data_IF_278531550656
#
_entry.id   IF_278531550656
#
_cell.length_a   1.000
_cell.length_b   1.000
_cell.length_c   1.000
_cell.angle_alpha   90.00
_cell.angle_beta   90.00
_cell.angle_gamma   90.00
#
_symmetry.space_group_name_H-M   'P 1'
#
loop_
_entity.id
_entity.type
_entity.pdbx_description
1 polymer ?
#
# COMPACT_ATOMS: atom_id res chain seq x y z
N UNK A 1 -26.96 -41.82 -31.25
CA UNK A 1 -26.23 -40.48 -31.36
C UNK A 1 -26.29 -39.47 -30.00
N UNK A 2 -26.27 -40.34 -28.81
CA UNK A 2 -26.26 -39.58 -27.84
C UNK A 2 -24.47 -39.73 -26.94
N UNK A 3 -23.87 -40.31 -27.50
CA UNK A 3 -22.24 -40.23 -27.44
C UNK A 3 -21.16 -39.26 -27.81
N UNK A 4 -21.51 -38.60 -28.48
CA UNK A 4 -20.80 -37.73 -28.75
C UNK A 4 -21.31 -36.16 -28.64
N UNK A 5 -21.87 -36.13 -28.06
CA UNK A 5 -22.55 -34.76 -26.84
C UNK A 5 -21.88 -34.29 -25.42
N UNK A 6 -21.49 -35.67 -24.71
CA UNK A 6 -20.69 -35.71 -23.63
C UNK A 6 -19.53 -35.64 -23.55
N UNK A 7 -18.49 -35.87 -24.74
CA UNK A 7 -17.38 -36.00 -24.88
C UNK A 7 -16.61 -34.09 -25.66
N UNK A 8 -18.08 -33.26 -26.14
CA UNK A 8 -17.79 -32.39 -26.15
C UNK A 8 -17.79 -31.55 -24.98
N UNK A 9 -18.49 -31.60 -23.78
CA UNK A 9 -18.38 -30.69 -22.71
C UNK A 9 -17.47 -31.23 -22.09
N UNK A 10 -17.09 -32.43 -21.98
CA UNK A 10 -16.15 -32.81 -20.93
C UNK A 10 -14.73 -32.14 -21.99
N UNK A 11 -14.29 -32.12 -22.74
CA UNK A 11 -13.11 -31.12 -23.44
C UNK A 11 -13.73 -29.30 -23.27
N UNK A 12 -15.12 -29.29 -23.16
CA UNK A 12 -14.65 -27.63 -22.85
C UNK A 12 -14.72 -27.08 -21.78
N UNK A 13 -14.84 -28.44 -20.70
CA UNK A 13 -14.16 -28.01 -18.90
C UNK A 13 -12.78 -28.29 -18.78
N UNK A 14 -12.04 -28.88 -19.36
CA UNK A 14 -10.28 -28.90 -19.80
C UNK A 14 -9.78 -27.58 -20.42
N UNK A 15 -10.83 -26.05 -21.03
CA UNK A 15 -9.71 -25.26 -21.68
C UNK A 15 -10.35 -23.98 -20.42
N UNK A 16 -10.28 -24.37 -19.29
CA UNK A 16 -9.78 -23.69 -18.44
C UNK A 16 -8.65 -24.11 -17.75
N UNK A 17 -7.77 -23.53 -19.05
CA UNK A 17 -6.26 -23.61 -17.70
C UNK A 17 -6.22 -23.07 -16.57
N UNK A 18 -6.15 -23.76 -15.39
CA UNK A 18 -5.63 -23.95 -13.84
C UNK A 18 -4.43 -22.92 -14.01
N UNK A 19 -4.30 -21.34 -14.38
CA UNK A 19 -3.61 -20.20 -14.58
C UNK A 19 -2.98 -20.92 -12.43
N UNK A 20 -1.94 -21.54 -12.69
CA UNK A 20 -1.36 -21.78 -11.22
C UNK A 20 -1.40 -20.65 -10.46
N UNK A 21 -2.20 -20.23 -9.48
CA UNK A 21 -1.86 -19.12 -8.18
C UNK A 21 -0.44 -19.65 -7.64
N UNK A 22 0.37 -18.38 -8.26
CA UNK A 22 0.80 -18.43 -6.99
C UNK A 22 1.10 -18.03 -5.84
N UNK A 23 1.75 -18.89 -4.93
CA UNK A 23 1.57 -18.97 -3.34
C UNK A 23 2.46 -17.58 -3.08
N UNK A 24 2.15 -16.64 -2.52
CA UNK A 24 3.27 -15.71 -1.81
C UNK A 24 3.22 -15.89 -0.30
N UNK A 25 2.19 -16.96 0.32
CA UNK A 25 2.38 -17.39 1.96
C UNK A 25 4.08 -17.10 2.93
N UNK A 26 5.06 -17.64 2.03
CA UNK A 26 6.28 -17.84 2.53
C UNK A 26 6.81 -16.51 2.27
N UNK A 27 6.78 -16.05 1.18
CA UNK A 27 7.38 -14.09 1.05
C UNK A 27 6.61 -13.25 1.75
N UNK A 28 5.23 -13.51 2.37
CA UNK A 28 4.98 -12.66 3.34
C UNK A 28 4.99 -12.98 4.73
N UNK A 29 5.23 -14.11 4.75
CA UNK A 29 5.92 -14.31 6.34
C UNK A 29 7.08 -14.15 6.77
N UNK A 30 8.35 -13.84 5.53
CA UNK A 30 9.58 -13.30 5.02
C UNK A 30 9.49 -12.14 5.59
N UNK A 31 8.61 -11.65 4.68
CA UNK A 31 8.51 -9.55 5.03
C UNK A 31 8.22 -9.41 6.13
N UNK A 32 7.07 -10.07 6.95
CA UNK A 32 6.48 -10.00 8.83
C UNK A 32 7.68 -9.78 9.53
N UNK A 33 8.42 -11.20 9.23
CA UNK A 33 9.25 -11.46 10.55
C UNK A 33 10.66 -10.59 10.10
N UNK A 34 10.61 -9.97 8.55
CA UNK A 34 11.78 -9.38 8.51
C UNK A 34 11.25 -7.87 9.33
N UNK A 35 10.16 -7.43 8.75
CA UNK A 35 9.60 -5.88 9.77
C UNK A 35 9.69 -6.47 10.90
N UNK A 36 9.46 -7.19 11.78
CA UNK A 36 9.36 -7.31 13.42
C UNK A 36 10.60 -7.69 13.88
N UNK A 37 11.39 -7.90 13.09
CA UNK A 37 13.39 -8.20 13.77
C UNK A 37 13.93 -6.68 13.08
N UNK A 38 13.23 -5.75 12.08
CA UNK A 38 13.71 -4.59 12.21
C UNK A 38 13.39 -3.70 13.13
N UNK A 39 12.11 -3.96 13.18
CA UNK A 39 11.56 -2.80 14.73
C UNK A 39 12.47 -3.41 16.04
N UNK A 40 12.77 -4.75 16.31
CA UNK A 40 13.11 -5.04 17.48
C UNK A 40 14.73 -4.15 17.43
N UNK A 41 15.49 -4.30 16.19
CA UNK A 41 17.06 -3.97 16.17
C UNK A 41 17.05 -2.17 15.81
N UNK A 42 15.80 -1.49 15.29
CA UNK A 42 16.12 -0.50 15.55
C UNK A 42 16.37 0.58 16.83
N UNK A 43 17.41 1.08 16.59
CA UNK A 43 18.19 2.39 17.57
C UNK A 43 17.80 3.64 17.64
N UNK A 44 16.65 3.93 16.88
CA UNK A 44 16.09 5.09 16.72
C UNK A 44 14.63 5.12 16.00
N UNK A 45 13.82 6.06 16.03
CA UNK A 45 12.48 6.41 15.44
C UNK A 45 12.69 6.59 13.99
N UNK A 46 13.69 6.76 13.19
CA UNK A 46 14.00 6.87 11.69
C UNK A 46 14.52 5.59 11.21
N UNK A 47 15.09 4.70 11.89
CA UNK A 47 15.24 3.17 11.80
C UNK A 47 13.82 2.99 11.34
N UNK A 48 12.64 2.94 12.56
CA UNK A 48 11.71 2.32 12.95
C UNK A 48 10.83 2.67 11.36
N UNK A 49 11.02 4.42 11.13
CA UNK A 49 9.95 4.98 9.55
C UNK A 49 10.41 4.40 8.59
N UNK A 50 12.13 4.03 8.37
CA UNK A 50 13.11 2.94 6.97
C UNK A 50 12.31 1.97 6.86
N UNK A 51 12.19 0.77 8.09
CA UNK A 51 11.65 -0.40 8.12
C UNK A 51 10.40 -0.84 7.88
N UNK A 52 9.04 0.15 8.48
CA UNK A 52 8.20 0.62 8.10
C UNK A 52 8.04 1.00 6.80
N UNK A 53 8.44 1.67 5.88
CA UNK A 53 8.80 2.03 4.43
C UNK A 53 8.87 1.18 3.68
N UNK A 54 9.82 0.21 3.84
CA UNK A 54 10.23 -0.78 3.24
C UNK A 54 9.57 -1.94 3.17
N UNK A 55 8.98 -2.48 4.43
CA UNK A 55 7.68 -3.23 4.02
C UNK A 55 6.42 -3.40 3.53
N UNK A 56 6.71 -1.86 3.97
CA UNK A 56 5.20 -1.30 2.97
C UNK A 56 5.38 -1.62 1.67
N UNK A 57 6.17 -0.89 1.22
CA UNK A 57 6.63 -1.24 -0.14
C UNK A 57 6.63 -2.88 -0.80
N UNK A 58 7.32 -3.71 -0.19
CA UNK A 58 7.74 -5.30 -0.51
C UNK A 58 5.75 -5.80 -0.06
N UNK A 59 5.08 -5.42 0.66
CA UNK A 59 4.10 -6.00 0.87
C UNK A 59 3.06 -5.36 -0.62
N UNK A 60 3.07 -3.97 -0.72
CA UNK A 60 2.30 -3.95 -1.80
C UNK A 60 2.66 -3.86 -3.32
N UNK A 61 3.75 -4.28 -3.48
CA UNK A 61 4.57 -5.19 -4.47
C UNK A 61 4.39 -6.50 -4.61
N UNK A 62 3.85 -7.62 -3.82
CA UNK A 62 3.00 -8.42 -3.53
C UNK A 62 1.80 -8.58 -3.93
N UNK A 63 0.86 -7.67 -3.32
CA UNK A 63 -0.48 -7.05 -3.81
C UNK A 63 -0.62 -7.05 -5.40
N UNK A 64 0.53 -6.52 -5.79
CA UNK A 64 0.10 -5.94 -7.22
C UNK A 64 0.61 -7.18 -8.22
N UNK A 65 1.94 -8.05 -7.49
CA UNK A 65 2.02 -9.26 -8.22
C UNK A 65 0.97 -10.30 -8.13
N UNK A 66 0.31 -10.53 -7.00
CA UNK A 66 -0.83 -11.23 -7.06
C UNK A 66 -2.14 -10.98 -7.83
N UNK A 67 -2.32 -9.84 -7.97
CA UNK A 67 -3.34 -9.37 -8.91
C UNK A 67 -3.15 -9.06 -10.53
N UNK A 68 -1.89 -9.26 -11.07
CA UNK A 68 -1.19 -8.80 -12.51
C UNK A 68 -1.28 -10.17 -12.62
N UNK A 69 -2.69 -11.38 -12.78
CA UNK A 69 -2.97 -12.54 -13.12
C UNK A 69 -2.51 -12.81 -14.93
N UNK A 70 -2.51 -11.66 -15.22
CA UNK A 70 -2.40 -11.67 -16.75
C UNK A 70 -0.71 -11.16 -17.14
N UNK A 71 -0.20 -10.60 -16.59
CA UNK A 71 1.30 -10.16 -16.60
C UNK A 71 1.14 -8.71 -17.10
N UNK A 72 0.09 -7.90 -17.11
CA UNK A 72 0.06 -7.16 -17.75
C UNK A 72 1.12 -5.53 -17.58
N UNK A 73 1.32 -5.74 -15.82
CA UNK A 73 2.20 -5.47 -15.49
C UNK A 73 3.90 -5.67 -14.97
N UNK A 74 3.72 -7.08 -15.06
CA UNK A 74 5.16 -7.28 -14.66
C UNK A 74 6.33 -7.14 -15.40
N UNK A 75 6.63 -6.25 -16.41
CA UNK A 75 8.14 -5.48 -16.81
C UNK A 75 8.10 -3.91 -15.87
N UNK A 76 6.31 -3.23 -15.49
CA UNK A 76 6.81 -2.42 -15.11
C UNK A 76 6.70 -2.45 -13.43
N UNK A 77 6.47 -3.87 -12.36
CA UNK A 77 6.80 -4.41 -11.37
C UNK A 77 8.35 -4.63 -11.66
N UNK A 78 8.99 -5.17 -12.07
CA UNK A 78 10.03 -5.59 -12.11
C UNK A 78 11.10 -4.44 -12.33
N UNK A 79 10.53 -3.39 -13.22
CA UNK A 79 11.72 -2.14 -13.12
C UNK A 79 11.07 -1.21 -11.48
N UNK A 80 10.41 -1.20 -11.14
CA UNK A 80 9.79 -0.87 -9.68
C UNK A 80 10.76 -1.79 -8.57
N UNK A 81 10.82 -2.90 -8.49
CA UNK A 81 11.77 -3.69 -7.87
C UNK A 81 13.15 -3.01 -8.13
N UNK A 82 13.72 -3.39 -9.15
CA UNK A 82 14.96 -2.66 -9.91
C UNK A 82 15.47 -1.66 -9.01
N UNK A 83 14.80 -0.52 -9.21
CA UNK A 83 14.61 0.99 -8.30
C UNK A 83 14.44 0.77 -7.12
N UNK A 84 14.05 -0.09 -6.51
CA UNK A 84 14.20 -0.16 -5.17
C UNK A 84 15.26 -0.78 -4.65
N UNK A 85 15.56 -1.85 -5.17
CA UNK A 85 17.41 -2.36 -4.89
C UNK A 85 18.40 -1.46 -5.45
N UNK A 86 18.16 -0.88 -6.20
CA UNK A 86 19.22 -0.05 -6.29
C UNK A 86 19.28 1.15 -5.33
N UNK A 87 17.96 1.71 -5.18
CA UNK A 87 18.17 3.00 -4.30
C UNK A 87 18.57 2.76 -2.87
N UNK A 88 18.28 1.82 -2.63
CA UNK A 88 18.64 1.07 -1.08
C UNK A 88 20.09 0.72 -1.03
N UNK A 89 20.69 0.02 -2.19
CA UNK A 89 21.99 0.19 -2.10
C UNK A 89 22.74 1.28 -2.06
N UNK A 90 22.36 2.73 -2.78
CA UNK A 90 22.67 3.84 -2.78
C UNK A 90 22.37 4.71 -1.99
N UNK A 91 21.58 4.54 -0.65
CA UNK A 91 21.33 5.10 0.11
C UNK A 91 22.54 5.27 1.06
N UNK A 92 22.88 6.39 1.16
CA UNK A 92 23.76 7.16 2.15
C UNK A 92 23.50 7.13 3.87
N UNK A 93 22.15 7.10 3.72
CA UNK A 93 21.63 7.59 5.33
C UNK A 93 20.06 7.22 5.08
N UNK A 94 19.37 7.28 6.80
CA UNK A 94 17.90 6.66 6.62
C UNK A 94 17.13 7.09 6.12
N UNK A 95 17.24 9.03 5.86
CA UNK A 95 16.27 9.68 5.38
C UNK A 95 16.38 9.09 3.79
N UNK A 96 17.14 9.15 3.18
CA UNK A 96 17.53 8.30 1.26
C UNK A 96 16.68 7.25 1.58
N UNK A 97 16.43 6.37 2.46
CA UNK A 97 15.93 4.69 2.69
C UNK A 97 14.43 5.29 2.81
N UNK A 98 13.98 5.99 3.63
CA UNK A 98 12.74 6.29 4.15
C UNK A 98 12.17 7.02 2.35
N UNK A 99 13.08 7.90 2.00
CA UNK A 99 12.26 8.15 0.96
C UNK A 99 11.88 6.98 -0.10
N UNK A 100 13.09 6.66 -0.93
CA UNK A 100 13.10 5.29 -1.96
C UNK A 100 11.83 4.54 -1.21
N UNK A 101 11.57 4.48 0.06
CA UNK A 101 10.62 3.35 0.60
C UNK A 101 9.18 3.69 0.02
N UNK A 102 8.92 5.04 1.12
CA UNK A 102 7.87 6.18 0.11
C UNK A 102 7.33 5.92 -1.37
N UNK A 103 8.91 6.55 -1.97
CA UNK A 103 8.49 6.11 -3.82
C UNK A 103 8.07 4.96 -4.35
N UNK A 104 8.70 3.54 -3.86
CA UNK A 104 8.63 2.58 -4.33
C UNK A 104 6.84 1.99 -3.27
N UNK A 105 6.33 2.37 -2.62
CA UNK A 105 5.18 2.15 -1.73
C UNK A 105 4.10 3.17 -2.59
N UNK A 106 4.47 4.38 -2.99
CA UNK A 106 3.01 4.50 -4.24
C UNK A 106 3.40 4.14 -5.36
N UNK A 107 4.67 4.00 -6.07
CA UNK A 107 4.62 3.17 -7.57
C UNK A 107 3.97 1.70 -7.25
N UNK A 108 3.72 1.10 -6.19
CA UNK A 108 3.08 -0.39 -6.21
C UNK A 108 2.29 -0.24 -6.26
N UNK A 109 1.41 1.00 -5.16
CA UNK A 109 -0.19 1.25 -4.75
C UNK A 109 -0.56 1.91 -6.44
N UNK A 110 0.00 2.61 -7.25
CA UNK A 110 -0.26 3.13 -8.49
C UNK A 110 -0.38 1.85 -9.25
N UNK A 111 -0.04 0.96 -9.51
CA UNK A 111 -0.03 0.02 -10.62
C UNK A 111 -1.36 -1.32 -9.54
N UNK A 112 -1.41 -1.34 -8.40
CA UNK A 112 -2.78 -1.68 -8.02
C UNK A 112 -3.66 -1.41 -8.50
N UNK A 113 -3.42 0.03 -8.49
CA UNK A 113 -4.93 0.75 -8.73
C UNK A 113 -5.61 1.03 -10.19
N UNK A 114 -4.38 0.71 -10.96
CA UNK A 114 -4.42 0.80 -12.29
C UNK A 114 -4.50 -0.82 -12.82
N UNK A 115 -4.34 -1.98 -12.58
CA UNK A 115 -5.18 -3.02 -12.46
C UNK A 115 -6.82 -3.12 -11.68
N UNK A 116 -6.98 -2.64 -10.66
CA UNK A 116 -8.46 -2.93 -10.12
C UNK A 116 -9.21 -1.79 -10.58
N UNK A 117 -8.90 -1.08 -11.86
CA UNK A 117 -9.58 0.03 -12.25
C UNK A 117 -10.10 -0.54 -14.04
N UNK A 118 -10.96 -1.62 -13.39
CA UNK A 118 -10.80 -2.91 -15.07
C UNK A 118 -11.58 -1.88 -15.97
N UNK A 119 -12.34 -0.46 -15.39
CA UNK A 119 -13.82 -0.04 -16.64
C UNK A 119 -12.82 1.07 -16.33
N UNK A 120 -11.61 1.57 -16.50
CA UNK A 120 -11.33 3.16 -16.39
C UNK A 120 -11.58 4.37 -16.06
N UNK A 121 -12.29 3.77 -14.95
CA UNK A 121 -13.25 5.25 -14.08
C UNK A 121 -12.39 6.12 -13.70
N UNK A 122 -11.33 5.38 -13.40
CA UNK A 122 -10.54 6.11 -12.09
C UNK A 122 -8.91 6.75 -12.95
N UNK A 123 -8.99 6.42 -14.38
CA UNK A 123 -7.47 6.63 -15.24
C UNK A 123 -7.19 8.17 -15.47
N UNK A 124 -8.20 9.01 -15.19
CA UNK A 124 -7.76 10.28 -15.57
C UNK A 124 -7.16 10.94 -14.22
N UNK A 125 -7.98 10.56 -13.32
CA UNK A 125 -7.23 10.68 -11.84
C UNK A 125 -6.04 10.25 -11.09
N UNK A 126 -6.31 8.89 -11.36
CA UNK A 126 -4.55 8.18 -11.40
C UNK A 126 -3.50 8.92 -12.62
N UNK A 127 -3.88 9.50 -13.54
CA UNK A 127 -2.94 10.13 -14.06
C UNK A 127 -2.19 11.74 -13.39
N UNK A 128 -3.32 11.90 -13.80
CA UNK A 128 -3.31 13.28 -12.36
C UNK A 128 -2.47 13.50 -10.85
N UNK A 129 -2.86 12.58 -10.22
CA UNK A 129 -1.60 11.75 -9.20
C UNK A 129 -0.19 11.48 -9.81
N UNK A 130 -0.03 10.63 -10.55
CA UNK A 130 1.26 10.75 -10.90
C UNK A 130 1.99 11.61 -11.87
N UNK A 131 1.30 12.46 -12.28
CA UNK A 131 1.90 13.55 -12.85
C UNK A 131 2.21 14.82 -12.24
N UNK A 132 1.85 14.96 -11.07
CA UNK A 132 1.76 15.53 -9.45
C UNK A 132 2.86 14.79 -8.68
N UNK A 133 2.58 13.48 -8.63
CA UNK A 133 4.20 13.02 -7.75
C UNK A 133 5.43 13.10 -8.77
N UNK A 134 5.59 13.21 -10.03
CA UNK A 134 6.70 13.18 -10.95
C UNK A 134 7.21 14.55 -10.59
N UNK A 135 6.19 15.86 -10.63
CA UNK A 135 5.95 17.26 -10.70
C UNK A 135 6.48 17.56 -8.86
N UNK A 136 6.17 16.69 -8.12
CA UNK A 136 6.69 17.23 -7.03
C UNK A 136 8.14 16.88 -6.79
N UNK A 137 8.79 15.40 -6.93
CA UNK A 137 10.20 14.99 -7.23
C UNK A 137 11.11 15.59 -7.86
N UNK A 138 10.74 16.32 -8.98
CA UNK A 138 11.13 17.04 -9.52
C UNK A 138 11.49 18.30 -8.91
N UNK A 139 10.37 18.95 -8.25
CA UNK A 139 10.68 20.50 -7.23
C UNK A 139 11.26 20.28 -5.96
N UNK A 140 11.30 18.78 -5.45
CA UNK A 140 12.01 18.70 -4.06
C UNK A 140 13.49 19.39 -4.23
N UNK A 141 13.29 20.26 -3.26
CA UNK A 141 14.76 20.53 -2.28
C UNK A 141 15.71 19.74 -1.79
N UNK A 142 15.38 18.45 -0.98
CA UNK A 142 15.36 18.41 0.01
C UNK A 142 14.72 16.85 0.13
N UNK A 143 15.60 15.94 0.90
CA UNK A 143 14.66 14.30 1.09
C UNK A 143 13.73 14.04 1.84
N UNK A 144 13.21 15.76 2.43
CA UNK A 144 11.57 15.38 3.40
C UNK A 144 11.10 15.62 2.83
N UNK A 145 10.86 16.28 1.27
CA UNK A 145 10.03 17.01 0.57
C UNK A 145 10.33 15.67 -0.23
N UNK A 146 10.47 15.08 -0.93
CA UNK A 146 10.91 13.75 -1.14
C UNK A 146 9.69 12.16 -0.11
N UNK A 147 9.87 12.54 1.08
CA UNK A 147 9.18 11.57 1.90
C UNK A 147 8.02 12.40 1.54
N UNK A 148 7.12 13.71 1.74
CA UNK A 148 6.40 13.61 2.02
C UNK A 148 5.48 13.63 1.01
N UNK A 149 5.84 13.73 -0.46
CA UNK A 149 5.21 13.39 -1.48
C UNK A 149 5.11 12.14 -1.57
N UNK A 150 6.04 11.39 -1.35
CA UNK A 150 5.58 10.05 -1.39
C UNK A 150 4.40 9.30 -0.81
N UNK A 151 4.47 10.12 1.12
CA UNK A 151 3.24 9.86 1.43
C UNK A 151 2.32 10.51 1.40
N UNK A 152 2.10 11.55 0.75
CA UNK A 152 0.89 11.99 -0.11
C UNK A 152 0.07 11.42 -1.37
N UNK A 153 1.20 10.73 -2.31
CA UNK A 153 0.61 10.38 -2.85
C UNK A 153 0.64 8.80 -2.90
N UNK A 154 0.80 7.84 -2.03
CA UNK A 154 0.41 6.38 -1.23
C UNK A 154 -0.63 7.07 -0.91
N UNK A 155 -1.04 8.07 -0.20
CA UNK A 155 -2.24 8.24 0.53
C UNK A 155 -3.56 8.25 -0.67
N UNK A 156 -3.31 9.14 -1.52
CA UNK A 156 -4.68 9.87 -2.80
C UNK A 156 -4.24 8.22 -3.74
N UNK A 157 -3.30 7.46 -4.00
CA UNK A 157 -4.14 6.43 -4.63
C UNK A 157 -4.40 5.22 -3.84
N UNK A 158 -4.19 5.11 -2.32
CA UNK A 158 -4.96 4.43 -1.67
C UNK A 158 -6.19 4.40 -1.84
N UNK A 159 -7.10 6.15 -1.27
CA UNK A 159 -7.96 6.67 -1.54
C UNK A 159 -8.58 5.68 -2.76
N UNK A 160 -7.77 6.30 -3.54
CA UNK A 160 -8.72 5.50 -5.00
C UNK A 160 -8.97 4.27 -5.21
N UNK A 161 -7.89 3.41 -4.96
CA UNK A 161 -8.03 1.94 -4.03
C UNK A 161 -9.58 1.67 -3.93
N UNK A 162 -9.76 2.54 -2.62
CA UNK A 162 -10.87 2.24 -1.52
C UNK A 162 -12.35 2.72 -2.30
N UNK A 163 -12.09 3.64 -3.39
CA UNK A 163 -13.22 4.04 -3.89
C UNK A 163 -13.82 2.74 -5.06
N UNK A 164 -12.58 2.14 -5.69
CA UNK A 164 -12.50 1.45 -6.88
C UNK A 164 -13.79 0.31 -5.70
N UNK A 165 -13.03 -0.54 -4.98
CA UNK A 165 -13.42 -1.21 -4.23
C UNK A 165 -14.65 -1.47 -3.48
N UNK A 166 -15.07 -0.47 -2.64
CA UNK A 166 -16.43 0.17 -2.37
C UNK A 166 -17.45 0.16 -3.19
N UNK A 167 -17.96 -0.50 -3.81
CA UNK A 167 -18.86 -0.66 -4.76
C UNK A 167 -19.97 -0.40 -4.30
N UNK A 168 -20.76 -0.80 -2.72
CA UNK A 168 -21.86 -0.83 -2.46
C UNK A 168 -22.08 0.68 -2.16
N UNK A 169 -21.00 1.15 -1.64
CA UNK A 169 -20.96 2.81 -0.92
C UNK A 169 -20.68 2.81 0.03
N UNK A 170 -20.57 1.67 0.73
CA UNK A 170 -20.77 1.25 2.86
C UNK A 170 -19.67 2.47 3.44
N UNK A 171 -18.82 2.55 2.78
CA UNK A 171 -17.67 3.40 3.33
C UNK A 171 -17.26 4.58 3.01
N UNK A 172 -18.19 4.90 1.63
CA UNK A 172 -18.04 6.73 1.50
C UNK A 172 -18.15 7.67 2.03
N UNK A 173 -18.95 7.59 3.20
CA UNK A 173 -18.96 8.51 4.51
C UNK A 173 -17.67 8.48 5.01
N UNK A 174 -17.22 7.33 5.49
CA UNK A 174 -15.86 7.27 6.61
C UNK A 174 -14.76 7.75 5.14
N UNK A 175 -14.73 7.34 4.19
CA UNK A 175 -13.38 7.69 3.49
C UNK A 175 -13.55 9.31 2.74
N UNK A 176 -14.78 10.20 2.92
CA UNK A 176 -14.75 11.37 2.55
C UNK A 176 -14.29 12.24 3.67
N UNK A 177 -14.65 11.55 5.33
CA UNK A 177 -14.06 12.03 6.24
C UNK A 177 -12.70 11.69 6.44
N UNK A 178 -12.01 11.11 5.94
CA UNK A 178 -10.46 10.85 5.96
C UNK A 178 -9.90 12.02 4.99
N UNK A 179 -10.67 11.94 3.54
CA UNK A 179 -10.11 12.70 2.81
C UNK A 179 -10.42 14.31 3.27
N UNK A 180 -11.46 14.44 3.82
CA UNK A 180 -11.03 15.91 4.59
C UNK A 180 -10.35 16.13 5.67
N UNK A 181 -10.02 15.08 6.46
CA UNK A 181 -9.21 15.21 7.59
C UNK A 181 -7.76 15.43 7.11
N UNK A 182 -7.60 14.68 5.76
CA UNK A 182 -6.21 14.76 5.17
C UNK A 182 -6.31 16.21 4.40
N UNK A 183 -6.87 16.50 3.94
CA UNK A 183 -6.82 18.04 3.56
C UNK A 183 -6.92 19.33 4.49
N UNK A 184 -7.18 19.02 5.43
CA UNK A 184 -7.69 19.95 6.88
C UNK A 184 -6.26 20.13 7.43
N UNK A 185 -5.53 18.87 7.54
CA UNK A 185 -4.29 18.50 8.13
C UNK A 185 -3.04 19.36 7.74
N UNK A 186 -2.98 19.05 5.64
CA UNK A 186 -2.19 19.59 5.24
C UNK A 186 -2.52 20.94 5.02
N UNK A 187 -3.32 21.89 5.44
CA UNK A 187 -3.48 23.38 5.36
C UNK A 187 -3.12 23.94 6.40
N UNK A 188 -2.80 22.75 7.19
CA UNK A 188 -2.53 23.15 8.82
C UNK A 188 -1.25 22.73 9.08
N UNK A 189 -0.29 22.58 8.39
CA UNK A 189 0.93 21.45 8.86
C UNK A 189 1.94 22.97 8.76
N UNK A 190 2.27 23.17 9.72
CA UNK A 190 3.61 24.39 10.17
C UNK A 190 4.57 24.27 9.23
N UNK A 191 5.11 22.57 8.55
CA UNK A 191 6.54 22.09 8.54
C UNK A 191 6.27 20.76 7.77
N UNK A 192 7.37 20.21 6.68
CA UNK A 192 7.29 19.14 6.28
C UNK A 192 6.98 17.80 6.71
N UNK A 193 7.61 17.87 8.26
CA UNK A 193 7.56 16.68 9.31
C UNK A 193 6.01 16.40 9.15
N UNK A 194 5.15 17.47 9.39
CA UNK A 194 3.77 17.42 10.14
C UNK A 194 3.11 16.68 8.71
N UNK A 195 3.24 17.68 7.65
CA UNK A 195 2.69 16.83 6.46
C UNK A 195 3.29 15.44 6.32
N UNK A 196 4.41 15.08 6.10
CA UNK A 196 4.70 13.22 6.52
C UNK A 196 3.75 12.33 7.69
N UNK A 197 3.45 13.28 8.35
CA UNK A 197 2.99 12.52 9.58
C UNK A 197 1.11 12.14 9.13
N UNK A 198 0.75 13.67 8.93
CA UNK A 198 -0.77 13.39 8.02
C UNK A 198 -0.68 12.34 6.92
N UNK A 199 0.31 12.99 6.29
CA UNK A 199 0.16 11.31 4.90
C UNK A 199 0.19 9.90 5.61
N UNK A 200 1.20 9.54 6.56
CA UNK A 200 1.45 8.17 6.96
C UNK A 200 -0.16 7.84 7.74
N UNK A 201 -0.57 9.22 8.32
CA UNK A 201 -1.39 8.23 9.13
C UNK A 201 -2.86 8.49 8.47
N UNK A 202 -2.95 9.23 7.26
CA UNK A 202 -4.21 9.00 6.40
C UNK A 202 -4.38 7.79 5.45
N UNK A 203 -2.98 7.42 4.83
CA UNK A 203 -2.70 5.98 4.42
C UNK A 203 -2.85 4.83 5.00
N UNK A 204 -2.78 5.07 6.29
CA UNK A 204 -3.31 4.05 7.12
C UNK A 204 -4.40 3.81 7.18
N UNK A 205 -5.34 5.05 7.43
CA UNK A 205 -6.70 5.10 7.89
C UNK A 205 -7.71 4.31 6.62
N UNK A 206 -6.83 5.13 5.58
CA UNK A 206 -7.60 4.16 4.12
C UNK A 206 -7.04 2.64 3.73
N UNK A 207 -6.11 2.48 3.91
CA UNK A 207 -5.51 1.02 4.09
C UNK A 207 -6.61 0.27 4.83
N UNK A 208 -6.17 0.16 5.76
CA UNK A 208 -7.70 -0.21 6.89
C UNK A 208 -8.88 -0.14 6.64
N UNK A 209 -9.60 0.74 6.05
CA UNK A 209 -10.71 0.64 5.13
C UNK A 209 -10.71 -0.06 4.49
N UNK A 210 -9.59 -0.51 3.43
CA UNK A 210 -9.51 -1.58 1.96
C UNK A 210 -9.42 -2.59 2.86
N UNK A 211 -9.00 -2.55 3.73
CA UNK A 211 -8.76 -4.50 4.39
C UNK A 211 -10.29 -4.63 4.90
N UNK A 212 -10.95 -3.47 5.38
CA UNK A 212 -12.46 -4.09 5.69
C UNK A 212 -13.53 -4.14 4.69
N UNK A 213 -13.37 -3.78 3.78
CA UNK A 213 -13.92 -4.25 2.44
C UNK A 213 -13.77 -5.29 1.79
N UNK A 214 -12.47 -6.04 1.82
CA UNK A 214 -12.05 -7.25 1.37
C UNK A 214 -12.36 -7.90 2.46
N UNK A 215 -12.38 -7.93 3.69
CA UNK A 215 -12.72 -8.92 4.48
C UNK A 215 -14.02 -9.18 4.99
N UNK A 216 -15.16 -10.02 3.46
CA UNK A 216 -16.40 -9.99 3.74
C UNK A 216 -16.47 -11.14 4.40
N UNK A 217 -15.61 -12.36 5.27
CA UNK A 217 -16.38 -13.13 5.96
C UNK A 217 -15.68 -12.79 7.37
N UNK A 218 -14.83 -11.47 7.46
CA UNK A 218 -14.64 -11.08 9.22
C UNK A 218 -13.70 -12.11 9.10
N UNK A 219 -12.61 -12.49 8.57
CA UNK A 219 -11.29 -14.14 8.73
C UNK A 219 -10.53 -12.77 9.80
N UNK A 220 -10.21 -11.46 9.43
CA UNK A 220 -9.47 -10.93 9.85
C UNK A 220 -10.41 -9.51 10.83
N UNK A 221 -11.20 -9.81 11.28
CA UNK A 221 -12.07 -8.65 12.24
C UNK A 221 -10.97 -8.47 13.50
N UNK A 222 -10.52 -9.50 14.27
CA UNK A 222 -9.92 -9.21 15.07
C UNK A 222 -8.47 -8.57 15.11
N UNK A 223 -7.96 -9.05 13.74
CA UNK A 223 -6.29 -8.58 13.47
C UNK A 223 -6.75 -7.31 13.19
N UNK A 224 -7.63 -6.39 12.41
CA UNK A 224 -7.67 -4.83 12.51
C UNK A 224 -8.21 -4.08 13.23
N UNK A 225 -8.94 -4.66 14.73
CA UNK A 225 -9.22 -4.21 15.57
C UNK A 225 -8.20 -4.39 16.34
N UNK A 226 -7.46 -5.08 16.72
CA UNK A 226 -5.82 -4.88 17.13
C UNK A 226 -5.10 -4.03 16.47
N UNK A 227 -5.10 -3.35 15.24
CA UNK A 227 -3.98 -3.04 14.88
C UNK A 227 -4.50 -1.44 14.91
N UNK A 228 -6.08 -1.39 15.07
CA UNK A 228 -6.57 -0.05 14.93
C UNK A 228 -6.16 0.28 15.84
N UNK A 229 -6.66 -0.43 17.56
CA UNK A 229 -6.36 -0.21 18.86
C UNK A 229 -4.82 0.16 18.83
N UNK A 230 -3.68 -0.74 18.61
CA UNK A 230 -1.97 -0.26 18.67
C UNK A 230 -2.00 1.09 17.96
N UNK A 231 -2.71 1.68 16.70
CA UNK A 231 -2.91 2.92 15.95
C UNK A 231 -3.11 3.79 16.79
N UNK A 232 -4.24 3.85 17.43
CA UNK A 232 -4.64 4.81 18.46
C UNK A 232 -4.05 4.71 19.67
N UNK A 233 -3.37 3.47 20.45
CA UNK A 233 -2.71 3.80 21.33
C UNK A 233 -1.24 4.53 21.40
N UNK A 234 -1.18 4.20 20.00
CA UNK A 234 0.40 4.84 19.76
C UNK A 234 0.48 6.27 19.38
N UNK A 235 -0.55 6.60 18.68
CA UNK A 235 -0.85 8.13 18.42
C UNK A 235 -1.13 8.77 19.66
N UNK A 236 -1.82 8.41 20.90
CA UNK A 236 -2.11 9.30 21.96
C UNK A 236 -0.30 9.16 22.94
N UNK A 237 0.21 8.09 23.02
CA UNK A 237 1.68 8.04 23.41
C UNK A 237 2.65 9.01 22.65
N UNK A 238 2.27 8.68 21.53
CA UNK A 238 3.22 10.04 20.36
C UNK A 238 3.65 11.13 20.83
N UNK A 239 4.86 11.50 21.85
CA UNK A 239 5.54 12.86 22.06
C UNK A 239 6.08 13.90 21.00
N UNK A 240 6.00 13.18 19.82
CA UNK A 240 6.65 14.34 18.68
C UNK A 240 6.32 13.37 17.73
N UNK A 241 6.30 14.56 16.53
CA UNK A 241 5.84 14.08 15.37
C UNK A 241 6.47 13.28 14.40
N UNK A 242 7.31 12.56 14.77
CA UNK A 242 8.45 11.46 14.04
C UNK A 242 7.59 10.08 14.53
N UNK A 243 7.12 10.14 15.94
CA UNK A 243 6.81 8.81 16.45
C UNK A 243 5.79 8.43 16.09
N UNK A 244 4.71 9.81 15.34
CA UNK A 244 3.52 9.89 14.69
C UNK A 244 4.11 8.82 13.42
N UNK A 245 4.90 9.67 12.46
CA UNK A 245 5.36 9.10 11.64
C UNK A 245 5.38 7.47 11.49
N UNK A 246 6.54 7.41 12.58
CA UNK A 246 6.92 5.62 12.51
C UNK A 246 5.38 5.10 12.86
N UNK A 247 4.31 5.68 13.72
CA UNK A 247 3.12 4.73 14.12
C UNK A 247 2.66 4.47 12.94
N UNK A 248 1.78 5.56 12.09
CA UNK A 248 1.71 5.33 10.86
C UNK A 248 2.12 4.88 9.82
N UNK A 249 3.54 4.67 10.04
CA UNK A 249 4.08 3.75 8.37
C UNK A 249 4.07 2.16 8.68
N UNK A 250 4.21 2.17 10.35
CA UNK A 250 4.04 0.25 10.53
C UNK A 250 2.42 0.23 10.81
N UNK A 251 1.25 1.11 11.11
CA UNK A 251 0.30 0.52 10.53
C UNK A 251 -0.40 0.53 9.39
N UNK A 252 0.31 1.47 8.46
CA UNK A 252 0.17 1.19 6.86
C UNK A 252 0.95 -0.09 6.55
N UNK A 253 1.56 -0.72 6.97
CA UNK A 253 2.02 -2.02 6.47
C UNK A 253 1.65 -3.32 6.86
N UNK A 254 0.71 -3.12 8.66
CA UNK A 254 0.22 -4.18 9.08
C UNK A 254 -1.25 -4.05 8.02
N UNK A 255 -1.52 -3.26 8.11
CA UNK A 255 -3.13 -2.76 7.02
C UNK A 255 -2.80 -3.58 5.46
N UNK A 256 -1.51 -3.15 4.99
CA UNK A 256 -1.43 -3.53 3.68
C UNK A 256 -0.96 -5.11 4.14
N UNK A 257 -0.21 -5.75 4.76
CA UNK A 257 -0.45 -7.16 5.28
C UNK A 257 -1.41 -7.75 5.03
N UNK A 258 -2.23 -7.82 5.68
CA UNK A 258 -3.63 -8.17 5.82
C UNK A 258 -4.10 -8.36 4.63
N UNK A 259 -4.04 -7.37 3.89
CA UNK A 259 -5.11 -7.01 2.26
C UNK A 259 -3.98 -7.87 1.32
N UNK A 260 -2.89 -8.26 1.67
CA UNK A 260 -2.29 -9.11 0.73
C UNK A 260 -2.58 -10.88 1.48
N UNK A 261 -2.70 -11.39 2.44
CA UNK A 261 -3.39 -12.14 3.20
C UNK A 261 -4.62 -12.43 2.29
N UNK A 262 -5.40 -11.24 2.54
CA UNK A 262 -6.87 -11.51 1.63
C UNK A 262 -6.96 -12.50 0.53
N UNK A 263 -5.60 -11.35 -0.54
CA UNK A 263 -5.55 -11.87 -2.09
C UNK A 263 -4.91 -12.94 -1.96
N UNK A 264 -3.97 -13.64 -1.37
CA UNK A 264 -3.27 -14.72 -1.55
C UNK A 264 -4.17 -16.20 -1.75
N UNK A 265 -5.24 -15.78 -0.67
CA UNK A 265 -5.96 -17.08 -0.34
C UNK A 265 -6.84 -17.37 -1.76
#
# INVERSE_FOLDING_TARGET
MIKRTASLMLALLMLFGAVAHADYSSTLDSIYSSYRSGNTRADNVYQQIANGSYRSFEVAYVIAQILDTRGSYSSTLDSIYSSYRSGNTRADNVYQQIANGSYRTFEACYVIAQILDTRGSYTSTLDSIYSSYRSGNTRADNVYQQIANGSYRTFEVLYVIAQILDTRGSYTSTLDSIYSSYRSGNTRADNVYQQIANGSYRSFEVAYVIAQILDTTGAYTSTLDSIYSSYRSGNTRADNVYQQIANGSYRTFEALYVIAQIYDR
#
